data_IF_232113798446
#
_entry.id   IF_232113798446
#
_cell.length_a   1.000
_cell.length_b   1.000
_cell.length_c   1.000
_cell.angle_alpha   90.00
_cell.angle_beta   90.00
_cell.angle_gamma   90.00
#
_symmetry.space_group_name_H-M   'P 1'
#
loop_
_entity.id
_entity.type
_entity.pdbx_description
1 polymer ?
#
# COMPACT_ATOMS: atom_id res chain seq x y z
N UNK A 1 26.18 -40.00 -18.49
CA UNK A 1 25.08 -39.48 -17.23
C UNK A 1 25.77 -37.88 -17.09
N UNK A 2 25.17 -36.96 -17.91
CA UNK A 2 25.26 -35.79 -17.35
C UNK A 2 23.54 -34.82 -16.54
N UNK A 3 23.95 -35.14 -15.21
CA UNK A 3 23.45 -34.45 -14.16
C UNK A 3 23.08 -33.17 -14.71
N UNK A 4 21.57 -32.91 -14.97
CA UNK A 4 20.99 -31.65 -14.99
C UNK A 4 20.20 -30.71 -14.12
N UNK A 5 21.43 -30.29 -13.08
CA UNK A 5 21.04 -29.59 -11.83
C UNK A 5 20.45 -28.23 -12.97
N UNK A 6 18.97 -28.26 -12.15
CA UNK A 6 18.10 -27.48 -12.46
C UNK A 6 18.67 -26.05 -11.72
N UNK A 7 18.74 -24.79 -12.40
CA UNK A 7 18.71 -23.53 -11.67
C UNK A 7 17.41 -23.04 -11.04
N UNK A 8 17.85 -22.24 -9.55
CA UNK A 8 17.19 -22.10 -8.92
C UNK A 8 15.87 -20.97 -9.19
N UNK A 9 14.84 -21.29 -8.81
CA UNK A 9 13.50 -20.41 -8.97
C UNK A 9 14.21 -19.34 -8.63
N UNK A 10 13.88 -18.45 -9.88
CA UNK A 10 13.68 -16.67 -9.82
C UNK A 10 12.96 -15.85 -8.70
N UNK A 11 13.40 -15.50 -7.81
CA UNK A 11 12.79 -14.81 -6.93
C UNK A 11 11.31 -14.00 -7.46
N UNK A 12 10.40 -14.22 -7.45
CA UNK A 12 9.35 -13.97 -7.61
C UNK A 12 9.22 -12.32 -7.89
N UNK A 13 8.08 -11.69 -8.66
CA UNK A 13 7.63 -10.10 -8.35
C UNK A 13 7.44 -9.79 -6.81
N UNK A 14 8.66 -9.50 -5.96
CA UNK A 14 8.75 -8.80 -4.79
C UNK A 14 7.22 -8.14 -4.78
N UNK A 15 6.37 -8.53 -3.54
CA UNK A 15 5.03 -7.72 -3.57
C UNK A 15 5.54 -6.19 -3.63
N UNK A 16 5.43 -5.19 -4.00
CA UNK A 16 5.60 -3.90 -3.80
C UNK A 16 5.08 -3.38 -2.40
N UNK A 17 6.16 -2.92 -1.83
CA UNK A 17 5.18 -3.03 -0.34
C UNK A 17 4.40 -2.05 -0.37
N UNK A 18 3.57 -2.41 -0.02
CA UNK A 18 2.05 -1.28 -0.44
C UNK A 18 2.48 -0.11 1.19
N UNK A 19 2.80 1.03 0.01
CA UNK A 19 3.52 2.33 1.42
C UNK A 19 2.48 2.26 2.39
N UNK A 20 2.81 1.70 3.42
CA UNK A 20 1.65 1.47 4.91
C UNK A 20 2.31 2.77 5.43
N UNK A 21 1.21 3.87 5.78
CA UNK A 21 1.54 4.91 7.09
C UNK A 21 0.62 4.76 8.16
N UNK A 22 1.41 5.31 9.69
CA UNK A 22 0.44 5.44 10.63
C UNK A 22 -0.46 7.01 10.96
N UNK A 23 -1.63 6.57 11.00
CA UNK A 23 -2.79 7.88 10.70
C UNK A 23 -3.35 7.46 12.07
N UNK A 24 -3.96 8.61 12.31
CA UNK A 24 -5.11 8.37 13.60
C UNK A 24 -6.76 8.21 12.44
N UNK A 25 -7.31 7.29 12.91
CA UNK A 25 -8.20 6.62 12.53
C UNK A 25 -9.40 7.28 13.64
N UNK A 26 -10.73 7.90 12.87
CA UNK A 26 -11.34 8.74 13.36
C UNK A 26 -12.58 7.50 14.12
N UNK A 27 -13.12 6.40 13.27
CA UNK A 27 -13.25 5.31 13.63
C UNK A 27 -12.93 4.12 14.64
N UNK A 28 -11.55 4.20 14.72
CA UNK A 28 -10.77 3.30 15.78
C UNK A 28 -10.28 4.10 16.83
N UNK A 29 -10.41 5.53 16.86
CA UNK A 29 -10.19 6.41 17.90
C UNK A 29 -8.49 6.33 18.27
N UNK A 30 -7.47 5.46 17.57
CA UNK A 30 -6.30 5.78 17.32
C UNK A 30 -5.48 5.51 16.28
N UNK A 31 -4.08 5.15 16.57
CA UNK A 31 -3.15 5.70 15.06
C UNK A 31 -3.59 4.20 14.92
N UNK A 32 -3.63 3.83 13.25
CA UNK A 32 -3.55 2.60 12.87
C UNK A 32 -2.72 2.61 11.48
N UNK A 33 -2.50 1.27 10.65
CA UNK A 33 -1.62 1.37 9.71
C UNK A 33 -2.58 1.68 8.48
N UNK A 34 -2.29 2.53 7.77
CA UNK A 34 -3.47 2.75 6.55
C UNK A 34 -2.40 2.42 5.16
N UNK A 35 -3.36 2.00 3.86
CA UNK A 35 -3.15 1.85 2.89
C UNK A 35 -3.30 2.92 1.67
N UNK A 36 -2.80 3.36 0.76
CA UNK A 36 -3.26 4.48 0.34
C UNK A 36 -4.10 3.65 -0.54
N UNK A 37 -5.35 5.01 -0.96
CA UNK A 37 -6.30 4.48 -1.81
C UNK A 37 -6.47 5.54 -2.70
N UNK A 38 -7.63 5.89 -3.59
CA UNK A 38 -7.80 6.53 -4.59
C UNK A 38 -6.79 7.95 -4.33
N UNK A 39 -6.05 8.86 -5.49
CA UNK A 39 -5.57 10.01 -5.61
C UNK A 39 -6.37 11.34 -6.54
N UNK A 40 -6.83 12.17 -5.95
CA UNK A 40 -7.11 13.16 -7.19
C UNK A 40 -5.53 13.79 -7.25
N UNK A 41 -5.37 13.77 -8.84
CA UNK A 41 -4.04 14.43 -9.27
C UNK A 41 -4.76 15.60 -9.67
N UNK A 42 -3.42 17.01 -9.84
CA UNK A 42 -3.92 18.17 -10.74
C UNK A 42 -3.18 17.69 -12.29
N UNK A 43 -3.70 19.05 -12.85
CA UNK A 43 -3.43 19.29 -14.29
C UNK A 43 -2.01 18.64 -14.60
N UNK A 44 -0.95 18.69 -13.80
CA UNK A 44 0.32 18.44 -14.11
C UNK A 44 0.66 17.03 -13.84
N UNK A 45 -0.10 16.25 -12.98
CA UNK A 45 0.35 15.04 -12.62
C UNK A 45 0.18 14.29 -10.91
N UNK A 46 0.84 15.86 -10.32
CA UNK A 46 0.92 15.96 -9.17
C UNK A 46 -0.32 15.27 -8.25
N UNK A 47 -0.29 14.41 -7.06
CA UNK A 47 -1.07 14.19 -6.40
C UNK A 47 -0.96 15.54 -5.44
N UNK A 48 -2.70 15.83 -5.53
CA UNK A 48 -3.24 16.96 -4.96
C UNK A 48 -3.46 16.14 -3.26
N UNK A 49 -4.52 15.16 -3.63
CA UNK A 49 -5.02 14.83 -2.34
C UNK A 49 -4.78 13.20 -2.46
N UNK A 50 -4.17 12.41 -1.48
CA UNK A 50 -4.04 10.96 -1.59
C UNK A 50 -4.73 10.62 -0.30
N UNK A 51 -6.08 9.77 -0.82
CA UNK A 51 -7.12 9.41 0.38
C UNK A 51 -6.14 7.89 1.05
N UNK A 52 -6.30 7.63 2.49
CA UNK A 52 -6.11 6.83 2.98
C UNK A 52 -6.89 5.87 4.06
N UNK A 53 -7.25 4.24 3.79
CA UNK A 53 -7.80 3.59 4.21
C UNK A 53 -7.47 2.49 5.33
N UNK A 54 -7.91 2.82 6.33
CA UNK A 54 -7.68 1.82 7.75
C UNK A 54 -7.39 0.69 6.81
N UNK A 55 -6.19 -0.24 7.90
CA UNK A 55 -6.31 -1.53 7.71
C UNK A 55 -7.38 -2.07 8.75
N UNK A 56 -7.06 -1.92 9.17
CA UNK A 56 -7.74 -1.87 10.96
C UNK A 56 -9.29 -2.11 10.48
N UNK A 57 -10.08 -1.25 9.64
CA UNK A 57 -11.20 -0.89 9.95
C UNK A 57 -11.99 -1.21 8.94
N UNK A 58 -13.10 -1.04 8.09
CA UNK A 58 -13.24 -0.70 6.71
C UNK A 58 -14.48 0.54 6.74
N UNK A 59 -14.38 1.68 8.00
CA UNK A 59 -15.12 2.76 7.66
C UNK A 59 -14.60 4.03 7.79
N UNK A 60 -13.14 3.66 8.21
CA UNK A 60 -12.49 4.79 8.00
C UNK A 60 -11.55 5.47 7.04
N UNK A 61 -11.86 6.46 5.83
CA UNK A 61 -10.78 7.30 4.56
C UNK A 61 -10.87 8.73 5.31
N UNK A 62 -9.25 8.96 5.75
CA UNK A 62 -8.61 10.16 5.76
C UNK A 62 -7.81 10.65 4.74
N UNK A 63 -7.75 11.68 3.95
CA UNK A 63 -6.83 12.38 3.10
C UNK A 63 -5.54 12.70 3.94
N UNK A 64 -4.43 12.90 3.02
CA UNK A 64 -3.29 12.63 3.45
C UNK A 64 -2.49 12.62 2.96
#
# INVERSE_FOLDING_TARGET
MTDFVSPPPLPGPTPLAVARRRLECLACERMTAHVPGPATLGKDGEVLVRWWACAECREAHTPG
#
